data_IF_784540618187
#
_entry.id   IF_784540618187
#
_cell.length_a   1.000
_cell.length_b   1.000
_cell.length_c   1.000
_cell.angle_alpha   90.00
_cell.angle_beta   90.00
_cell.angle_gamma   90.00
#
_symmetry.space_group_name_H-M   'P 1'
#
loop_
_entity.id
_entity.type
_entity.pdbx_description
1 polymer ?
#
# COMPACT_ATOMS: atom_id res chain seq x y z
N UNK A 1 10.95 -1.39 -29.31
CA UNK A 1 10.07 -2.58 -29.74
C UNK A 1 10.88 -3.40 -29.19
N UNK A 2 10.37 -3.99 -28.10
CA UNK A 2 10.50 -4.74 -26.28
C UNK A 2 9.55 -5.73 -26.25
N UNK A 3 8.71 -7.34 -26.99
CA UNK A 3 7.83 -7.95 -26.47
C UNK A 3 7.89 -8.54 -24.76
N UNK A 4 7.16 -7.80 -23.74
CA UNK A 4 7.62 -9.05 -22.79
C UNK A 4 6.89 -10.32 -22.99
N UNK A 5 7.52 -11.52 -23.07
CA UNK A 5 7.06 -13.00 -22.88
C UNK A 5 6.14 -13.11 -21.41
N UNK A 6 4.46 -13.55 -21.63
CA UNK A 6 3.79 -14.07 -21.11
C UNK A 6 4.64 -15.87 -20.34
N UNK A 7 5.07 -15.68 -18.98
CA UNK A 7 5.33 -16.58 -18.47
C UNK A 7 3.81 -17.29 -17.71
N UNK A 8 3.74 -18.29 -17.69
CA UNK A 8 2.40 -19.00 -17.30
C UNK A 8 2.59 -18.81 -15.54
N UNK A 9 1.29 -17.78 -14.74
CA UNK A 9 1.24 -18.09 -13.32
C UNK A 9 0.38 -18.76 -12.92
N UNK A 10 0.92 -20.09 -11.87
CA UNK A 10 0.06 -20.92 -11.38
C UNK A 10 -0.29 -19.90 -10.34
N UNK A 11 -1.75 -20.62 -10.18
CA UNK A 11 -2.52 -20.28 -9.10
C UNK A 11 -2.19 -21.31 -7.68
N UNK A 12 -1.76 -21.07 -6.69
CA UNK A 12 -1.63 -21.89 -5.81
C UNK A 12 -3.02 -21.67 -4.92
N UNK A 13 -3.81 -23.13 -5.17
CA UNK A 13 -5.26 -23.14 -4.24
C UNK A 13 -4.75 -23.88 -3.07
N UNK A 14 -4.69 -23.46 -1.63
CA UNK A 14 -4.41 -24.16 -0.38
C UNK A 14 -5.70 -25.05 -0.12
N UNK A 15 -4.78 -26.68 -0.42
CA UNK A 15 -5.90 -27.57 0.28
C UNK A 15 -6.25 -27.71 2.02
N UNK A 16 -7.28 -27.71 2.38
CA UNK A 16 -7.21 -28.38 3.49
C UNK A 16 -7.99 -29.72 3.47
N UNK A 17 -7.18 -30.87 4.22
CA UNK A 17 -7.68 -31.83 5.31
C UNK A 17 -8.95 -33.27 4.06
N UNK A 18 -7.68 -34.18 4.01
CA UNK A 18 -7.91 -35.97 4.03
C UNK A 18 -9.54 -36.42 4.61
N UNK A 19 -10.56 -36.81 4.47
CA UNK A 19 -10.93 -37.86 4.92
C UNK A 19 -11.54 -38.83 3.93
N UNK A 20 -11.49 -40.22 4.02
CA UNK A 20 -11.63 -41.17 2.98
C UNK A 20 -12.92 -41.43 2.18
N UNK A 21 -13.30 -42.12 1.16
CA UNK A 21 -14.52 -41.96 0.10
C UNK A 21 -15.49 -42.77 0.87
N UNK A 22 -16.88 -41.90 0.54
CA UNK A 22 -18.17 -42.65 0.69
C UNK A 22 -18.40 -42.53 -0.92
N UNK A 23 -18.58 -43.79 -1.31
CA UNK A 23 -18.84 -44.16 -2.71
C UNK A 23 -20.31 -43.91 -2.75
N UNK A 24 -21.26 -42.70 -3.76
CA UNK A 24 -21.85 -42.39 -4.25
C UNK A 24 -22.04 -41.26 -5.24
N UNK A 25 -22.63 -41.75 -6.71
CA UNK A 25 -23.07 -40.87 -7.72
C UNK A 25 -22.12 -39.38 -7.64
N UNK A 26 -20.90 -39.84 -8.48
CA UNK A 26 -19.89 -38.46 -8.77
C UNK A 26 -19.74 -38.79 -10.20
N UNK A 27 -20.79 -38.28 -11.44
CA UNK A 27 -20.23 -38.58 -12.90
C UNK A 27 -20.88 -37.64 -13.77
N UNK A 28 -21.89 -36.93 -13.74
CA UNK A 28 -22.34 -35.47 -13.73
C UNK A 28 -21.73 -33.89 -13.16
N UNK A 29 -22.07 -34.12 -12.54
CA UNK A 29 -21.85 -32.73 -11.34
C UNK A 29 -20.26 -31.92 -11.79
N UNK A 30 -19.15 -33.59 -11.48
CA UNK A 30 -17.41 -33.16 -11.71
C UNK A 30 -17.66 -32.22 -13.19
N UNK A 31 -18.12 -32.84 -14.19
CA UNK A 31 -17.50 -32.47 -15.51
C UNK A 31 -18.52 -31.10 -15.28
N UNK A 32 -19.66 -30.96 -14.96
CA UNK A 32 -20.27 -29.42 -15.35
C UNK A 32 -19.42 -28.84 -14.24
N UNK A 33 -19.05 -28.99 -13.75
CA UNK A 33 -18.04 -28.17 -12.90
C UNK A 33 -16.95 -27.85 -14.01
N UNK A 34 -15.99 -29.15 -14.25
CA UNK A 34 -14.58 -28.55 -14.88
C UNK A 34 -14.95 -27.65 -16.61
N UNK A 35 -16.36 -27.89 -16.94
CA UNK A 35 -16.83 -27.33 -18.10
C UNK A 35 -17.10 -25.85 -17.83
N UNK A 36 -17.85 -25.60 -16.59
CA UNK A 36 -18.26 -24.44 -16.17
C UNK A 36 -16.89 -23.28 -16.21
N UNK A 37 -16.03 -23.91 -15.51
CA UNK A 37 -14.44 -23.58 -15.37
C UNK A 37 -13.83 -22.91 -16.03
N UNK A 38 -13.89 -23.93 -17.31
CA UNK A 38 -13.13 -23.81 -18.84
C UNK A 38 -13.82 -22.61 -19.51
N UNK A 39 -15.35 -22.25 -19.35
CA UNK A 39 -15.91 -21.26 -19.91
C UNK A 39 -15.84 -19.97 -18.98
N UNK A 40 -15.43 -19.89 -17.66
CA UNK A 40 -15.22 -18.53 -16.84
C UNK A 40 -13.57 -18.22 -17.49
N UNK A 41 -12.66 -19.33 -17.50
CA UNK A 41 -11.08 -18.75 -17.93
C UNK A 41 -11.04 -17.86 -19.55
N UNK A 42 -12.60 -18.73 -20.24
CA UNK A 42 -12.84 -17.76 -21.43
C UNK A 42 -13.26 -16.68 -21.61
N UNK A 43 -14.07 -16.27 -20.51
CA UNK A 43 -14.82 -15.19 -20.03
C UNK A 43 -13.74 -13.90 -19.39
N UNK A 44 -13.19 -14.85 -18.39
CA UNK A 44 -11.64 -13.47 -18.01
C UNK A 44 -10.32 -13.32 -19.19
N UNK A 45 -10.25 -14.25 -20.27
CA UNK A 45 -9.62 -14.25 -20.89
C UNK A 45 -9.84 -12.63 -21.90
N UNK A 46 -11.29 -12.59 -22.18
CA UNK A 46 -11.65 -11.50 -23.44
C UNK A 46 -11.57 -10.32 -22.37
N UNK A 47 -12.13 -10.52 -21.15
CA UNK A 47 -12.06 -9.28 -19.85
C UNK A 47 -10.65 -8.66 -20.36
N UNK A 48 -9.41 -9.57 -19.69
CA UNK A 48 -7.55 -9.03 -19.91
C UNK A 48 -7.96 -8.83 -21.21
N UNK A 49 -8.23 -8.78 -22.48
CA UNK A 49 -8.21 -8.52 -23.65
C UNK A 49 -8.73 -7.20 -24.01
N UNK A 50 -9.66 -5.93 -22.77
CA UNK A 50 -10.10 -5.65 -23.07
C UNK A 50 -11.15 -5.39 -23.71
N UNK A 51 -11.63 -6.68 -24.19
CA UNK A 51 -13.03 -7.02 -25.01
C UNK A 51 -14.61 -7.44 -24.28
N UNK A 52 -14.26 -6.19 -23.52
CA UNK A 52 -15.76 -6.35 -22.53
C UNK A 52 -17.06 -6.61 -22.65
N UNK A 53 -17.22 -5.89 -23.80
CA UNK A 53 -18.96 -6.73 -24.40
C UNK A 53 -18.88 -8.03 -24.26
N UNK A 54 -17.86 -8.79 -24.94
CA UNK A 54 -17.75 -10.11 -25.38
C UNK A 54 -17.64 -10.90 -23.87
N UNK A 55 -16.58 -11.02 -22.78
CA UNK A 55 -16.44 -10.46 -21.91
C UNK A 55 -18.10 -11.11 -20.46
N UNK A 56 -18.82 -10.08 -20.96
CA UNK A 56 -20.28 -9.73 -20.51
C UNK A 56 -21.31 -10.93 -20.79
N UNK A 57 -20.57 -11.29 -22.98
CA UNK A 57 -22.13 -12.43 -22.55
C UNK A 57 -21.09 -13.26 -23.02
N UNK A 58 -19.84 -13.81 -22.87
CA UNK A 58 -19.88 -14.82 -22.19
C UNK A 58 -20.19 -15.12 -20.29
N UNK A 59 -20.05 -14.14 -19.69
CA UNK A 59 -20.44 -14.52 -18.50
C UNK A 59 -21.98 -14.62 -18.21
N UNK A 60 -22.50 -13.83 -19.08
CA UNK A 60 -24.47 -14.51 -19.25
C UNK A 60 -24.75 -15.77 -19.30
N UNK A 61 -24.09 -16.25 -20.71
CA UNK A 61 -23.65 -17.80 -21.03
C UNK A 61 -23.53 -18.89 -20.46
N UNK A 62 -22.55 -18.61 -19.64
CA UNK A 62 -22.32 -19.28 -18.48
C UNK A 62 -23.04 -19.42 -17.15
N UNK A 63 -24.04 -18.36 -16.55
CA UNK A 63 -24.33 -17.94 -15.87
C UNK A 63 -25.96 -18.50 -15.87
N UNK A 64 -26.29 -18.39 -17.41
CA UNK A 64 -27.89 -19.30 -17.59
C UNK A 64 -27.61 -20.86 -17.93
N UNK A 65 -26.14 -21.19 -18.17
CA UNK A 65 -25.59 -22.79 -18.94
C UNK A 65 -25.44 -23.54 -17.48
N UNK A 66 -24.71 -22.77 -16.33
CA UNK A 66 -24.43 -23.60 -15.05
C UNK A 66 -24.75 -22.83 -14.17
N UNK A 67 -26.18 -22.26 -13.38
CA UNK A 67 -26.51 -21.79 -12.74
C UNK A 67 -25.60 -21.81 -10.92
N UNK A 68 -25.85 -23.40 -11.18
CA UNK A 68 -25.52 -23.78 -9.27
C UNK A 68 -24.13 -24.56 -9.52
N UNK A 69 -23.28 -24.13 -10.28
CA UNK A 69 -21.78 -24.23 -10.64
C UNK A 69 -21.35 -22.63 -9.68
N UNK A 70 -20.07 -23.03 -9.04
CA UNK A 70 -19.29 -21.62 -8.28
C UNK A 70 -19.20 -20.57 -9.46
N UNK A 71 -18.48 -21.64 -10.96
CA UNK A 71 -18.13 -20.05 -12.15
C UNK A 71 -18.92 -19.84 -12.21
N UNK A 72 -20.48 -20.41 -12.55
CA UNK A 72 -21.72 -19.95 -12.76
C UNK A 72 -22.48 -18.98 -12.12
N UNK A 73 -22.27 -19.26 -10.69
CA UNK A 73 -22.69 -17.78 -9.42
C UNK A 73 -21.55 -16.93 -10.22
N UNK A 74 -20.06 -16.77 -10.25
CA UNK A 74 -19.42 -15.59 -10.13
C UNK A 74 -20.08 -15.23 -11.37
N UNK A 75 -20.13 -15.97 -12.50
CA UNK A 75 -20.74 -15.66 -13.51
C UNK A 75 -21.69 -14.26 -13.84
N UNK A 76 -22.79 -14.94 -13.19
CA UNK A 76 -23.95 -14.41 -12.65
C UNK A 76 -24.11 -12.92 -12.13
N UNK A 77 -23.19 -12.75 -11.27
CA UNK A 77 -22.56 -12.06 -10.33
C UNK A 77 -21.74 -10.40 -11.03
N UNK A 78 -21.15 -11.35 -12.14
CA UNK A 78 -20.47 -10.59 -12.99
C UNK A 78 -21.20 -9.59 -14.23
N UNK A 79 -22.61 -10.55 -14.11
CA UNK A 79 -23.44 -10.36 -15.23
C UNK A 79 -24.54 -9.23 -15.20
N UNK A 80 -24.54 -8.61 -13.48
CA UNK A 80 -25.58 -7.94 -13.09
C UNK A 80 -25.75 -6.47 -13.55
N UNK A 81 -26.43 -5.41 -14.04
CA UNK A 81 -26.49 -4.32 -14.46
C UNK A 81 -25.23 -3.47 -13.93
N UNK A 82 -24.99 -3.48 -12.58
CA UNK A 82 -24.24 -2.68 -11.80
C UNK A 82 -23.13 -3.83 -11.05
N UNK A 83 -21.69 -4.05 -11.69
CA UNK A 83 -21.70 -5.09 -11.32
C UNK A 83 -19.68 -4.93 -11.81
N UNK A 84 -19.06 -5.79 -10.69
CA UNK A 84 -17.57 -6.07 -10.90
C UNK A 84 -16.56 -7.25 -12.57
N UNK A 85 -16.53 -6.37 -13.26
CA UNK A 85 -16.09 -7.24 -14.26
C UNK A 85 -15.08 -7.53 -14.05
N UNK A 86 -14.10 -7.57 -13.47
CA UNK A 86 -12.64 -8.25 -13.29
C UNK A 86 -11.73 -6.84 -12.80
N UNK A 87 -10.46 -7.02 -12.28
CA UNK A 87 -9.31 -6.25 -12.57
C UNK A 87 -8.08 -6.87 -12.84
N UNK A 88 -7.03 -6.13 -13.06
CA UNK A 88 -6.08 -5.96 -14.01
C UNK A 88 -4.98 -5.04 -13.19
N UNK A 89 -3.85 -5.92 -12.83
CA UNK A 89 -2.53 -5.13 -11.95
C UNK A 89 -1.61 -4.17 -13.26
N UNK A 90 -2.06 -3.27 -13.47
CA UNK A 90 -1.30 -2.08 -14.27
C UNK A 90 0.35 -2.09 -14.37
N UNK A 91 0.53 -1.99 -12.96
CA UNK A 91 2.05 -1.68 -12.35
C UNK A 91 2.23 -2.78 -11.06
N UNK A 92 3.39 -3.78 -11.18
CA UNK A 92 4.06 -4.98 -10.76
C UNK A 92 5.50 -4.31 -10.49
N UNK A 93 5.26 -3.50 -9.39
CA UNK A 93 7.10 -3.46 -8.89
C UNK A 93 7.29 -4.12 -7.57
N UNK A 94 6.51 -5.83 -7.39
CA UNK A 94 7.17 -6.75 -6.42
C UNK A 94 5.84 -7.47 -6.32
N UNK A 95 6.21 -8.54 -5.17
CA UNK A 95 4.65 -8.66 -3.87
C UNK A 95 4.23 -8.40 -3.66
N UNK A 96 2.93 -8.09 -3.66
CA UNK A 96 1.78 -7.26 -2.77
C UNK A 96 1.84 -7.74 -1.04
N UNK A 97 2.48 -8.63 -0.84
CA UNK A 97 2.94 -9.26 0.45
C UNK A 97 3.76 -7.82 1.33
N UNK A 98 4.71 -6.75 0.09
CA UNK A 98 5.67 -6.07 0.76
C UNK A 98 5.57 -4.52 -0.56
N UNK A 99 4.37 -4.40 -0.68
CA UNK A 99 4.00 -3.20 -1.88
C UNK A 99 3.03 -2.41 -1.03
N UNK A 100 2.44 -1.37 -1.27
CA UNK A 100 1.46 -0.43 -0.93
C UNK A 100 0.54 -1.20 -2.36
N UNK A 101 -0.32 -1.86 -2.34
CA UNK A 101 -2.00 -2.37 -3.06
C UNK A 101 -2.69 -1.13 -3.39
N UNK A 102 -2.31 0.12 -4.50
CA UNK A 102 -3.47 0.68 -4.47
C UNK A 102 -4.58 0.34 -5.57
N UNK A 103 -5.95 0.34 -5.41
CA UNK A 103 -6.70 -0.12 -6.21
C UNK A 103 -7.45 1.03 -6.64
N UNK A 104 -7.65 1.26 -8.08
CA UNK A 104 -8.15 2.27 -8.86
C UNK A 104 -9.79 1.64 -8.94
N UNK A 105 -10.45 2.78 -9.06
CA UNK A 105 -12.24 2.13 -9.28
C UNK A 105 -12.90 3.14 -10.14
N UNK A 106 -13.61 2.81 -10.58
CA UNK A 106 -14.84 3.54 -11.82
C UNK A 106 -15.96 3.83 -11.19
N UNK A 107 -16.77 4.63 -10.90
CA UNK A 107 -18.16 4.50 -10.30
C UNK A 107 -18.92 5.44 -11.65
N UNK A 108 -20.18 5.27 -12.15
CA UNK A 108 -20.74 5.67 -12.99
C UNK A 108 -20.29 5.46 -14.45
N UNK A 109 -19.22 4.63 -14.37
CA UNK A 109 -18.87 4.17 -16.11
C UNK A 109 -19.66 2.42 -16.39
N UNK A 110 -20.66 3.16 -17.70
CA UNK A 110 -21.25 1.70 -18.28
C UNK A 110 -20.23 0.72 -18.72
N UNK A 111 -21.03 -0.20 -18.91
CA UNK A 111 -20.19 -0.98 -20.28
C UNK A 111 -19.30 -0.56 -21.60
N UNK A 112 -20.05 -0.01 -21.99
CA UNK A 112 -19.40 1.48 -22.95
C UNK A 112 -18.00 2.27 -22.77
N UNK A 113 -18.50 3.13 -21.71
CA UNK A 113 -17.45 3.88 -21.32
C UNK A 113 -16.11 2.95 -20.21
N UNK A 114 -16.17 1.73 -20.05
CA UNK A 114 -14.90 0.92 -19.45
C UNK A 114 -13.80 1.34 -20.25
N UNK A 115 -13.48 1.33 -21.51
CA UNK A 115 -12.08 2.01 -22.05
C UNK A 115 -11.32 3.85 -21.65
N UNK A 116 -12.78 4.25 -21.63
CA UNK A 116 -12.93 5.78 -21.21
C UNK A 116 -11.99 5.28 -19.84
N UNK A 117 -13.22 4.65 -18.71
CA UNK A 117 -11.85 4.44 -17.29
C UNK A 117 -10.49 3.94 -17.27
N UNK A 118 -10.46 3.12 -18.49
CA UNK A 118 -9.12 1.79 -18.36
C UNK A 118 -8.00 3.23 -18.63
N UNK A 119 -8.10 4.09 -19.31
CA UNK A 119 -7.66 5.31 -19.84
C UNK A 119 -6.93 6.36 -18.77
N UNK A 120 -7.94 6.58 -17.82
CA UNK A 120 -7.57 7.46 -16.53
C UNK A 120 -7.27 6.19 -15.67
N UNK A 121 -7.35 5.17 -15.12
CA UNK A 121 -6.75 4.20 -14.32
C UNK A 121 -5.24 3.80 -14.97
N UNK A 122 -4.92 4.08 -16.24
CA UNK A 122 -3.56 3.82 -16.94
C UNK A 122 -3.09 5.58 -16.76
N UNK A 123 -3.69 6.37 -16.60
CA UNK A 123 -2.37 7.73 -16.38
C UNK A 123 -2.64 8.20 -15.21
N UNK A 124 -2.68 7.10 -13.65
CA UNK A 124 -2.43 7.40 -11.97
C UNK A 124 -1.25 7.34 -12.02
N UNK A 125 -0.36 6.08 -12.44
CA UNK A 125 0.92 5.93 -12.16
C UNK A 125 1.86 6.79 -12.58
N UNK A 126 1.63 7.41 -13.71
CA UNK A 126 2.65 8.34 -14.43
C UNK A 126 2.62 9.70 -13.72
N UNK A 127 1.14 9.88 -12.75
CA UNK A 127 0.63 10.91 -11.86
C UNK A 127 1.40 10.95 -10.56
N UNK A 128 1.62 9.58 -9.90
CA UNK A 128 2.44 9.47 -8.87
C UNK A 128 3.94 9.79 -9.08
N UNK A 129 4.19 9.64 -10.47
CA UNK A 129 5.93 9.73 -10.37
C UNK A 129 6.11 11.03 -10.93
N UNK A 130 5.36 11.80 -11.42
CA UNK A 130 5.47 13.52 -11.10
C UNK A 130 5.22 14.14 -10.22
N UNK A 131 4.41 13.47 -8.81
CA UNK A 131 4.60 14.10 -7.62
C UNK A 131 5.74 13.71 -7.11
N UNK A 132 6.87 14.63 -6.54
CA UNK A 132 8.19 14.16 -6.29
C UNK A 132 8.27 12.89 -4.67
N UNK A 133 7.51 13.36 -4.44
CA UNK A 133 7.54 12.50 -3.01
C UNK A 133 7.08 10.95 -3.37
N UNK A 134 5.67 10.55 -3.98
CA UNK A 134 5.43 9.50 -4.48
C UNK A 134 6.90 8.95 -5.61
N UNK A 135 7.51 9.86 -5.96
CA UNK A 135 8.21 9.12 -7.28
C UNK A 135 9.10 8.90 -6.70
N UNK A 136 9.54 9.49 -5.29
CA UNK A 136 10.86 8.78 -4.75
C UNK A 136 11.09 7.10 -4.47
N UNK A 137 9.14 6.73 -3.76
CA UNK A 137 8.93 5.46 -3.97
C UNK A 137 8.24 5.07 -4.63
N UNK A 138 7.98 5.44 -5.40
CA UNK A 138 6.98 4.57 -6.91
C UNK A 138 7.68 3.13 -6.86
N UNK A 139 8.84 2.63 -6.81
CA UNK A 139 8.68 0.67 -6.77
C UNK A 139 7.99 0.20 -5.45
N UNK A 140 7.39 0.86 -4.56
CA UNK A 140 6.94 0.69 -3.34
C UNK A 140 5.32 0.54 -3.40
N UNK A 141 4.74 0.76 -4.94
CA UNK A 141 3.61 1.10 -4.98
C UNK A 141 3.38 -0.02 -6.03
N UNK A 142 2.26 -1.12 -5.87
CA UNK A 142 1.52 -1.91 -7.15
C UNK A 142 -0.03 -1.08 -7.50
N UNK A 143 -0.42 -0.83 -8.70
CA UNK A 143 -1.39 -0.51 -9.28
C UNK A 143 -2.45 -1.56 -9.59
N UNK A 144 -3.83 -1.52 -9.09
CA UNK A 144 -4.29 -2.66 -9.61
C UNK A 144 -5.70 -2.12 -10.09
N UNK A 145 -6.79 -1.96 -11.28
CA UNK A 145 -7.77 -1.39 -12.03
C UNK A 145 -8.69 -2.19 -11.59
N UNK A 146 -9.55 -1.80 -11.35
CA UNK A 146 -10.66 -2.75 -10.81
C UNK A 146 -12.03 -2.11 -12.07
N UNK A 147 -12.46 -2.95 -13.07
CA UNK A 147 -13.54 -2.56 -13.90
C UNK A 147 -14.35 -2.87 -13.03
N UNK A 148 -15.57 -2.07 -12.55
CA UNK A 148 -16.65 -1.76 -12.33
C UNK A 148 -17.93 -1.34 -13.17
N UNK A 149 -18.75 -2.40 -13.76
CA UNK A 149 -19.72 -1.43 -14.74
C UNK A 149 -20.87 -1.16 -13.72
N UNK A 150 -20.91 0.21 -14.00
CA UNK A 150 -22.50 0.67 -13.63
C UNK A 150 -23.77 0.86 -14.95
N UNK A 151 -24.70 0.52 -14.07
CA UNK A 151 -25.73 0.42 -14.67
C UNK A 151 -25.92 1.71 -15.42
N UNK A 152 -25.75 3.25 -14.70
CA UNK A 152 -26.45 4.13 -15.34
C UNK A 152 -24.71 5.11 -15.24
N UNK A 153 -25.18 6.55 -16.04
CA UNK A 153 -23.48 6.88 -16.13
C UNK A 153 -23.34 8.11 -15.44
N UNK A 154 -24.25 8.47 -14.28
CA UNK A 154 -24.35 9.70 -13.59
C UNK A 154 -24.01 9.24 -12.28
N UNK A 155 -24.39 9.76 -11.19
CA UNK A 155 -25.06 9.58 -9.71
C UNK A 155 -26.03 10.15 -9.10
N UNK A 156 -26.04 9.80 -8.18
CA UNK A 156 -27.74 10.47 -7.22
C UNK A 156 -27.21 11.31 -7.05
N UNK A 157 -28.33 12.27 -7.11
CA UNK A 157 -28.39 13.65 -6.36
C UNK A 157 -29.08 14.87 -7.47
N UNK A 158 -28.91 15.98 -7.25
CA UNK A 158 -30.17 16.79 -8.06
C UNK A 158 -31.36 16.64 -8.55
N UNK A 159 -31.64 15.25 -7.79
CA UNK A 159 -33.32 14.67 -8.17
C UNK A 159 -33.34 13.50 -9.03
N UNK A 160 -32.06 13.08 -9.22
CA UNK A 160 -31.70 11.73 -9.99
C UNK A 160 -31.40 10.78 -8.95
N UNK A 161 -31.56 9.76 -9.52
CA UNK A 161 -31.83 8.03 -8.44
C UNK A 161 -30.85 7.30 -9.54
N UNK A 162 -29.36 6.72 -9.36
CA UNK A 162 -28.67 6.67 -10.12
C UNK A 162 -28.32 4.93 -9.94
N UNK A 163 -28.09 3.71 -10.92
CA UNK A 163 -28.07 2.83 -10.01
C UNK A 163 -26.66 2.45 -10.47
N UNK A 164 -25.56 2.52 -9.62
CA UNK A 164 -24.21 3.00 -9.83
C UNK A 164 -23.05 1.72 -9.01
N UNK A 165 -22.25 1.15 -9.49
CA UNK A 165 -21.52 0.07 -8.88
C UNK A 165 -21.15 0.48 -7.47
N UNK A 166 -20.66 1.37 -7.03
CA UNK A 166 -20.42 1.67 -5.73
C UNK A 166 -21.56 2.84 -5.23
N UNK A 167 -22.72 3.11 -5.50
CA UNK A 167 -23.57 4.17 -5.05
C UNK A 167 -22.92 5.32 -4.95
N UNK A 168 -22.30 5.67 -6.21
CA UNK A 168 -21.92 6.90 -6.48
C UNK A 168 -23.13 8.49 -6.09
N UNK A 169 -22.78 9.43 -4.88
CA UNK A 169 -23.84 10.02 -5.17
C UNK A 169 -23.47 11.99 -4.80
N UNK A 170 -24.12 12.66 -4.92
CA UNK A 170 -23.59 14.09 -4.94
C UNK A 170 -24.17 14.61 -3.08
N UNK A 171 -22.74 14.68 -2.26
CA UNK A 171 -23.26 15.37 -1.00
C UNK A 171 -24.07 16.82 -1.19
N UNK A 172 -24.98 16.75 -0.22
CA UNK A 172 -26.05 17.78 0.36
C UNK A 172 -25.03 19.30 0.54
N UNK A 173 -23.70 19.42 0.59
CA UNK A 173 -22.61 20.78 0.33
C UNK A 173 -22.60 21.41 -0.61
N UNK A 174 -22.46 22.87 -0.89
CA UNK A 174 -22.39 23.77 -1.40
C UNK A 174 -22.16 23.94 -2.66
N UNK A 175 -20.92 22.69 -2.87
CA UNK A 175 -19.94 22.62 -3.81
C UNK A 175 -19.77 21.60 -4.30
N UNK A 176 -20.87 20.34 -4.84
CA UNK A 176 -20.69 19.63 -5.26
C UNK A 176 -19.61 18.34 -5.65
N UNK A 177 -19.42 18.30 -4.00
CA UNK A 177 -18.47 16.94 -3.77
C UNK A 177 -19.15 15.86 -4.20
N UNK A 178 -18.90 14.84 -4.50
CA UNK A 178 -18.73 13.41 -4.79
C UNK A 178 -18.53 12.28 -3.93
N UNK A 179 -19.19 11.30 -3.65
CA UNK A 179 -18.95 10.55 -2.52
C UNK A 179 -19.34 9.21 -3.59
N UNK A 180 -18.67 8.11 -2.52
CA UNK A 180 -19.49 6.45 -3.02
C UNK A 180 -20.03 5.90 -1.56
N UNK A 181 -20.53 4.64 -1.72
CA UNK A 181 -20.54 3.87 -0.34
C UNK A 181 -19.00 3.17 -0.26
N UNK A 182 -18.71 3.35 0.97
CA UNK A 182 -17.47 2.46 1.58
C UNK A 182 -17.43 1.04 2.09
N UNK A 183 -18.76 1.00 2.18
CA UNK A 183 -19.34 -0.62 2.42
C UNK A 183 -19.29 -0.94 1.06
N UNK A 184 -19.51 -0.73 -0.24
CA UNK A 184 -19.49 -1.43 -1.51
C UNK A 184 -17.49 -1.36 -1.98
N UNK A 185 -16.94 -0.07 -1.86
CA UNK A 185 -15.40 0.01 -2.05
C UNK A 185 -14.86 -0.91 -0.94
N UNK A 186 -14.74 -1.21 -0.17
CA UNK A 186 -14.35 -2.48 0.40
C UNK A 186 -14.74 -4.04 0.18
N UNK A 187 -16.44 -4.12 -0.31
CA UNK A 187 -16.50 -5.19 -0.46
C UNK A 187 -15.62 -5.67 -2.22
N UNK A 188 -15.42 -4.50 -2.84
CA UNK A 188 -14.71 -5.15 -4.52
C UNK A 188 -13.37 -5.12 -4.11
N UNK A 189 -12.50 -4.35 -2.98
CA UNK A 189 -11.12 -4.35 -2.33
C UNK A 189 -10.92 -6.35 -2.32
N UNK A 190 -12.24 -6.65 -1.83
CA UNK A 190 -11.79 -7.90 -0.68
C UNK A 190 -12.27 -9.09 -2.39
N UNK A 191 -12.28 -8.84 -3.80
CA UNK A 191 -12.11 -9.93 -4.42
C UNK A 191 -10.82 -9.81 -5.05
N UNK A 192 -10.15 -8.90 -4.87
CA UNK A 192 -8.35 -9.25 -4.75
C UNK A 192 -7.94 -10.10 -4.52
N UNK A 193 -6.91 -10.86 -4.92
CA UNK A 193 -6.23 -11.72 -4.17
C UNK A 193 -5.30 -10.94 -3.00
N UNK A 194 -4.91 -9.98 -2.80
CA UNK A 194 -4.46 -8.97 -1.95
C UNK A 194 -4.62 -7.31 -1.84
N UNK A 195 -5.02 -6.45 -1.16
CA UNK A 195 -5.02 -5.99 -1.18
C UNK A 195 -4.43 -4.76 0.61
N UNK A 196 -4.32 -3.44 0.57
CA UNK A 196 -3.94 -2.36 1.65
C UNK A 196 -5.08 -1.77 2.13
N UNK A 197 -6.43 -2.16 1.37
CA UNK A 197 -7.47 -1.70 2.08
C UNK A 197 -7.80 0.21 1.24
N UNK A 198 -6.72 0.28 0.40
CA UNK A 198 -6.72 1.80 -0.08
C UNK A 198 -7.03 1.96 -1.05
N UNK A 199 -7.82 2.77 -1.84
CA UNK A 199 -7.93 3.24 -3.22
C UNK A 199 -8.22 4.50 -3.64
N UNK A 200 -8.02 4.61 -4.84
CA UNK A 200 -8.55 5.82 -5.63
C UNK A 200 -9.76 5.60 -6.50
N UNK A 201 -10.99 6.22 -6.39
CA UNK A 201 -12.33 6.05 -6.88
C UNK A 201 -12.73 6.95 -7.79
N UNK A 202 -12.52 6.74 -8.94
CA UNK A 202 -12.84 8.32 -9.62
C UNK A 202 -14.67 8.29 -10.18
N UNK A 203 -15.47 9.31 -9.87
CA UNK A 203 -17.04 9.46 -9.89
C UNK A 203 -16.64 9.73 -11.50
N UNK A 204 -17.44 9.47 -12.46
CA UNK A 204 -17.62 9.87 -14.18
C UNK A 204 -18.69 11.06 -13.99
N UNK A 205 -19.31 11.83 -13.16
CA UNK A 205 -20.28 12.75 -12.86
C UNK A 205 -20.00 13.37 -11.51
N UNK A 206 -19.46 14.18 -11.34
CA UNK A 206 -19.09 15.23 -10.59
C UNK A 206 -17.72 16.20 -10.86
N UNK A 207 -17.77 17.03 -9.58
CA UNK A 207 -16.54 18.14 -10.11
C UNK A 207 -15.39 18.15 -8.79
N UNK A 208 -15.66 17.68 -7.41
CA UNK A 208 -14.84 17.95 -6.55
C UNK A 208 -14.88 16.53 -5.87
N UNK A 209 -14.22 16.21 -5.06
CA UNK A 209 -13.47 15.14 -4.35
C UNK A 209 -13.99 14.80 -2.67
N UNK A 210 -13.72 13.89 -1.94
CA UNK A 210 -13.54 13.48 -0.74
C UNK A 210 -12.42 12.22 -0.54
N UNK A 211 -12.07 12.66 0.38
CA UNK A 211 -10.80 11.91 0.56
C UNK A 211 -10.77 11.23 2.52
N UNK A 212 -10.32 10.24 2.61
CA UNK A 212 -10.45 9.73 3.95
C UNK A 212 -10.28 8.19 4.12
N UNK A 213 -10.17 7.90 5.72
CA UNK A 213 -9.98 5.99 6.40
C UNK A 213 -9.95 5.53 4.72
N UNK A 214 -8.66 5.98 4.10
CA UNK A 214 -7.82 4.62 3.05
C UNK A 214 -7.83 5.35 1.89
N UNK A 215 -9.61 5.46 1.51
CA UNK A 215 -10.14 5.68 0.12
C UNK A 215 -10.06 6.97 -0.57
N UNK A 216 -9.76 7.88 -1.78
CA UNK A 216 -9.94 9.07 -2.22
C UNK A 216 -11.42 8.75 -2.92
N UNK A 217 -12.53 9.60 -3.12
CA UNK A 217 -13.02 9.99 -4.34
C UNK A 217 -12.79 10.92 -4.82
N UNK A 218 -12.88 10.76 -6.41
CA UNK A 218 -12.49 11.79 -7.25
C UNK A 218 -14.07 11.79 -8.41
N UNK A 219 -14.32 13.27 -8.15
CA UNK A 219 -15.20 13.83 -9.48
C UNK A 219 -14.15 14.64 -10.29
N UNK A 220 -14.41 13.54 -11.53
CA UNK A 220 -13.81 13.75 -12.55
C UNK A 220 -12.50 13.52 -12.98
N UNK A 221 -11.93 14.22 -13.42
CA UNK A 221 -10.37 13.37 -13.67
C UNK A 221 -9.37 14.60 -13.87
N UNK A 222 -9.66 15.23 -12.86
CA UNK A 222 -8.68 16.68 -12.22
C UNK A 222 -7.27 15.72 -11.20
N UNK A 223 -5.82 16.00 -12.11
CA UNK A 223 -4.84 15.20 -11.06
C UNK A 223 -4.52 16.23 -9.81
N UNK A 224 -5.15 17.02 -9.84
CA UNK A 224 -4.81 18.10 -8.95
C UNK A 224 -5.67 17.48 -7.91
N UNK A 225 -6.87 17.30 -7.99
CA UNK A 225 -7.97 16.86 -6.93
C UNK A 225 -7.07 15.40 -6.88
N UNK A 226 -6.52 14.45 -7.27
CA UNK A 226 -6.35 12.96 -6.87
C UNK A 226 -5.59 13.00 -6.21
N UNK A 227 -3.90 13.91 -6.37
CA UNK A 227 -3.47 13.86 -5.20
C UNK A 227 -3.50 14.54 -4.03
N UNK A 228 -4.74 15.73 -4.31
CA UNK A 228 -4.84 16.02 -2.38
C UNK A 228 -5.73 15.45 -2.17
N UNK A 229 -6.86 14.77 -2.76
CA UNK A 229 -7.66 13.95 -2.09
C UNK A 229 -7.20 12.85 -1.65
N UNK A 230 -5.85 12.05 -2.20
CA UNK A 230 -5.17 10.89 -2.04
C UNK A 230 -4.53 11.55 -0.63
N UNK A 231 -3.59 12.65 -0.66
CA UNK A 231 -3.36 12.90 0.68
C UNK A 231 -3.93 12.47 1.61
N UNK A 232 -5.17 13.57 1.79
CA UNK A 232 -6.61 12.94 2.83
C UNK A 232 -6.52 11.19 3.07
N UNK A 233 -6.80 10.45 2.25
CA UNK A 233 -6.79 9.26 2.56
C UNK A 233 -6.40 8.83 2.66
N UNK A 234 -4.74 8.32 1.97
CA UNK A 234 -3.26 7.76 2.71
C UNK A 234 -2.90 8.10 3.74
N UNK A 235 -2.21 9.80 3.99
CA UNK A 235 -1.54 9.63 4.90
C UNK A 235 -2.30 11.03 6.10
N UNK A 236 -3.90 10.62 5.87
CA UNK A 236 -4.65 11.23 6.88
C UNK A 236 -4.40 12.88 7.20
N UNK A 237 -3.73 13.45 6.02
CA UNK A 237 -3.29 15.01 5.61
C UNK A 237 -4.53 15.62 6.36
N UNK A 238 -4.83 17.68 6.54
CA UNK A 238 -5.73 17.91 6.69
C UNK A 238 -5.55 19.34 5.57
N UNK A 239 -6.23 19.66 5.18
CA UNK A 239 -6.51 21.36 4.66
C UNK A 239 -6.00 22.03 5.08
N UNK A 240 -4.77 22.65 4.13
CA UNK A 240 -4.50 24.10 4.52
C UNK A 240 -4.77 25.14 4.17
N UNK A 241 -5.51 25.10 2.79
CA UNK A 241 -6.15 26.29 2.29
C UNK A 241 -7.37 27.02 3.37
N UNK A 242 -7.19 28.48 3.13
CA UNK A 242 -8.69 29.13 4.14
C UNK A 242 -9.22 29.77 2.95
N UNK A 243 -10.40 29.67 3.25
CA UNK A 243 -11.99 30.22 2.43
C UNK A 243 -12.52 30.94 2.92
N UNK A 244 -13.07 30.30 4.35
CA UNK A 244 -13.81 31.52 5.38
C UNK A 244 -13.52 32.16 6.41
N UNK A 245 -13.68 33.28 5.71
CA UNK A 245 -13.33 34.30 6.65
C UNK A 245 -14.23 34.26 8.24
N UNK A 246 -15.06 33.70 8.27
CA UNK A 246 -16.10 34.12 9.55
C UNK A 246 -16.48 32.75 10.28
N UNK A 247 -16.01 31.40 9.48
CA UNK A 247 -15.94 30.16 10.53
C UNK A 247 -14.73 30.64 11.37
N UNK A 248 -15.57 30.18 12.54
CA UNK A 248 -14.92 29.72 13.93
C UNK A 248 -14.49 28.52 14.68
N UNK A 249 -14.97 27.50 13.89
CA UNK A 249 -15.21 26.12 14.35
C UNK A 249 -14.64 25.40 14.91
N UNK A 250 -14.23 23.90 15.99
CA UNK A 250 -13.02 23.85 16.14
C UNK A 250 -12.68 22.85 15.01
N UNK A 251 -10.99 23.89 15.49
CA UNK A 251 -9.92 23.33 14.77
C UNK A 251 -9.44 21.14 14.99
N UNK A 252 -9.95 20.57 14.23
CA UNK A 252 -9.63 18.96 14.39
C UNK A 252 -7.95 19.24 14.65
N UNK A 253 -6.82 19.31 14.89
CA UNK A 253 -5.13 18.91 14.99
C UNK A 253 -4.95 17.51 14.16
N UNK A 254 -4.36 17.47 13.14
CA UNK A 254 -3.33 17.33 12.27
C UNK A 254 -2.00 17.21 12.37
N UNK A 255 -1.34 16.25 11.58
CA UNK A 255 0.18 16.02 11.32
C UNK A 255 0.76 17.65 10.44
N UNK A 256 -0.37 18.58 10.12
CA UNK A 256 -0.44 19.49 9.04
C UNK A 256 -0.82 20.95 9.52
N UNK A 257 -2.11 20.53 10.54
CA UNK A 257 -3.16 21.69 11.05
C UNK A 257 -3.34 21.69 12.68
N UNK A 258 -2.71 23.19 13.13
CA UNK A 258 -2.68 23.04 14.47
C UNK A 258 -4.01 24.10 14.54
N UNK A 259 -4.82 23.66 16.04
CA UNK A 259 -5.46 24.73 16.17
C UNK A 259 -5.40 25.53 17.55
N UNK A 260 -3.71 25.61 17.57
CA UNK A 260 -2.94 26.71 18.32
C UNK A 260 -1.63 27.35 17.34
N UNK A 261 -1.56 28.37 18.11
CA UNK A 261 -0.12 29.23 17.87
C UNK A 261 1.17 28.32 18.04
N UNK A 262 0.71 27.74 19.15
CA UNK A 262 2.20 27.78 20.01
C UNK A 262 3.03 26.50 19.67
N UNK A 263 4.34 27.09 19.37
CA UNK A 263 5.22 25.96 18.21
C UNK A 263 5.59 24.35 18.62
N UNK A 264 5.58 24.87 20.09
CA UNK A 264 5.90 23.67 20.77
C UNK A 264 5.05 22.40 20.93
N UNK A 265 3.34 23.10 20.43
CA UNK A 265 2.16 22.43 20.32
C UNK A 265 2.05 21.45 19.47
N UNK A 266 2.24 22.30 18.44
CA UNK A 266 2.01 21.48 16.92
C UNK A 266 2.88 20.22 16.24
N UNK A 267 1.81 19.25 15.75
CA UNK A 267 2.65 18.23 15.28
C UNK A 267 4.12 17.72 14.75
N UNK A 268 4.03 19.00 14.26
CA UNK A 268 5.47 19.49 13.25
C UNK A 268 6.26 20.41 14.56
N UNK A 269 6.28 20.28 15.62
CA UNK A 269 7.20 21.16 16.62
C UNK A 269 8.71 20.66 16.59
N UNK A 270 8.82 19.49 15.98
CA UNK A 270 10.42 18.61 15.70
C UNK A 270 11.19 19.89 14.71
N UNK A 271 10.24 20.07 13.53
CA UNK A 271 10.89 20.53 11.75
C UNK A 271 11.09 22.06 12.60
N UNK A 272 10.02 22.95 13.72
CA UNK A 272 10.54 23.92 14.22
C UNK A 272 11.66 24.14 15.15
N UNK A 273 12.32 22.91 16.04
CA UNK A 273 13.37 23.24 16.59
C UNK A 273 14.60 22.67 16.08
N UNK A 274 14.39 21.82 14.50
CA UNK A 274 15.69 21.56 13.88
C UNK A 274 15.26 23.12 13.09
N UNK A 275 15.05 23.85 13.09
CA UNK A 275 15.54 25.07 12.30
C UNK A 275 15.56 24.81 10.90
N UNK A 276 14.40 23.99 10.25
CA UNK A 276 13.87 23.63 8.78
C UNK A 276 13.24 25.00 7.96
N UNK A 277 14.09 25.44 7.08
CA UNK A 277 14.08 26.74 6.29
C UNK A 277 12.31 26.79 5.95
N UNK A 278 11.56 27.72 5.91
CA UNK A 278 10.33 27.76 5.51
C UNK A 278 9.00 26.83 6.67
N UNK A 279 9.62 26.38 7.55
CA UNK A 279 8.40 25.70 8.28
C UNK A 279 8.14 26.71 9.84
N UNK A 280 7.15 26.46 9.90
CA UNK A 280 6.83 27.68 11.51
C UNK A 280 5.43 27.28 11.37
N UNK A 281 4.54 28.40 11.85
CA UNK A 281 3.16 28.77 12.00
C UNK A 281 2.83 29.92 11.38
N UNK A 282 2.24 29.56 10.43
CA UNK A 282 1.52 30.29 9.54
C UNK A 282 -0.25 30.09 9.46
N UNK A 283 -0.72 31.48 9.97
CA UNK A 283 -2.30 31.27 10.07
C UNK A 283 -2.83 30.94 9.09
N UNK A 284 -4.30 30.22 8.99
CA UNK A 284 -5.16 30.27 8.05
C UNK A 284 -4.83 28.92 7.47
N UNK A 285 -5.82 27.73 7.93
CA UNK A 285 -5.96 26.29 7.84
C UNK A 285 -6.99 25.88 7.54
N UNK A 286 -7.55 24.50 7.53
CA UNK A 286 -8.80 23.90 8.11
C UNK A 286 -9.93 24.74 7.64
N UNK A 287 -9.53 25.49 5.89
CA UNK A 287 -10.83 26.26 5.41
C UNK A 287 -11.31 27.61 6.54
N UNK A 288 -10.47 27.71 7.52
CA UNK A 288 -10.20 29.26 8.26
C UNK A 288 -9.49 30.10 8.31
N UNK A 289 -9.40 31.44 8.17
CA UNK A 289 -8.89 32.66 7.81
C UNK A 289 -7.71 32.92 9.43
N UNK A 290 -8.15 32.48 10.42
CA UNK A 290 -8.21 32.52 11.48
C UNK A 290 -8.39 31.76 12.86
N UNK A 291 -7.53 31.24 14.03
CA UNK A 291 -7.74 30.13 14.80
C UNK A 291 -7.37 29.10 14.39
N UNK A 292 -6.73 28.60 13.25
CA UNK A 292 -6.10 27.29 12.90
C UNK A 292 -4.52 28.05 11.92
N UNK A 293 -3.78 26.90 11.92
CA UNK A 293 -2.38 27.04 11.63
C UNK A 293 -1.88 25.93 10.88
N UNK A 294 -0.87 26.36 9.58
CA UNK A 294 -0.27 25.51 8.83
C UNK A 294 1.34 25.39 9.13
N UNK A 295 2.02 24.34 8.37
CA UNK A 295 3.81 24.48 8.66
C UNK A 295 4.26 25.15 7.98
N UNK A 296 3.94 25.89 6.36
CA UNK A 296 3.95 26.53 5.43
C UNK A 296 2.74 27.79 5.02
N UNK A 297 3.86 28.92 4.87
CA UNK A 297 3.33 29.91 4.00
C UNK A 297 2.32 29.89 2.69
N UNK A 298 2.66 28.86 2.25
CA UNK A 298 1.76 27.63 0.68
C UNK A 298 2.77 27.19 0.12
N UNK A 299 2.25 26.85 -1.24
CA UNK A 299 2.83 25.73 -2.38
C UNK A 299 2.46 24.22 -1.85
N UNK A 300 2.04 24.31 -0.68
CA UNK A 300 1.61 22.84 0.04
C UNK A 300 0.45 22.30 -1.34
N UNK A 301 0.98 21.05 -1.62
CA UNK A 301 -0.73 20.34 -2.01
C UNK A 301 -1.79 20.43 -1.48
N UNK A 302 -1.70 20.42 -0.39
CA UNK A 302 -2.69 20.36 1.03
C UNK A 302 -3.66 21.81 0.59
N UNK A 303 -2.78 22.93 0.28
CA UNK A 303 -3.51 24.15 0.04
C UNK A 303 -3.89 24.25 -1.32
N UNK A 304 -2.69 24.86 -2.49
CA UNK A 304 -3.10 25.39 -3.58
C UNK A 304 -2.14 24.86 -4.41
N UNK A 305 -0.48 23.95 -3.98
CA UNK A 305 0.28 23.68 -4.56
C UNK A 305 0.63 22.75 -5.10
N UNK A 306 2.04 22.24 -5.01
CA UNK A 306 2.33 21.01 -6.01
C UNK A 306 2.90 19.57 -5.62
N UNK A 307 3.98 20.43 -4.18
CA UNK A 307 5.03 19.91 -3.53
C UNK A 307 4.21 19.65 -2.10
N UNK A 308 4.24 18.18 -1.35
CA UNK A 308 3.99 18.47 -0.06
C UNK A 308 4.92 18.58 0.53
N UNK A 309 4.58 19.53 1.91
CA UNK A 309 5.54 20.66 3.42
C UNK A 309 5.88 19.68 3.96
N UNK A 310 6.72 20.08 4.43
CA UNK A 310 7.97 18.68 5.02
C UNK A 310 6.89 17.85 6.25
N UNK A 311 6.08 18.50 6.97
CA UNK A 311 5.22 17.68 7.70
C UNK A 311 4.28 16.69 7.00
N UNK A 312 3.89 16.76 5.40
CA UNK A 312 3.07 16.00 5.18
C UNK A 312 3.96 14.97 4.34
N UNK A 313 5.01 15.60 3.94
CA UNK A 313 5.88 14.71 3.34
C UNK A 313 6.58 13.55 4.62
N UNK A 314 6.76 13.52 5.29
CA UNK A 314 7.00 12.81 6.53
C UNK A 314 5.83 12.29 6.53
N UNK A 315 5.00 12.54 7.19
CA UNK A 315 3.60 11.78 7.04
C UNK A 315 3.29 10.75 6.16
N UNK A 316 3.54 11.38 4.76
CA UNK A 316 3.43 10.47 3.66
C UNK A 316 4.49 9.22 3.88
N UNK A 317 5.49 9.37 4.03
CA UNK A 317 7.01 8.40 4.21
C UNK A 317 6.94 7.66 5.34
N UNK A 318 6.24 8.10 6.01
CA UNK A 318 5.88 7.16 7.29
C UNK A 318 5.00 5.63 7.16
N UNK A 319 3.86 6.46 6.27
CA UNK A 319 2.60 6.12 6.13
C UNK A 319 3.05 4.57 5.00
N UNK A 320 3.98 5.09 4.14
CA UNK A 320 4.56 4.14 3.19
C UNK A 320 4.92 2.89 4.20
N UNK A 321 6.00 3.36 4.94
CA UNK A 321 6.78 2.19 5.61
C UNK A 321 5.97 1.59 6.10
N UNK A 322 4.63 1.68 6.37
CA UNK A 322 3.66 1.57 7.55
C UNK A 322 2.73 0.35 6.98
N UNK A 323 3.04 -0.19 5.91
CA UNK A 323 2.54 -1.00 4.72
C UNK A 323 3.91 -2.02 4.44
N UNK A 324 4.99 -1.27 3.86
CA UNK A 324 5.93 -2.12 3.54
C UNK A 324 7.20 -2.27 4.57
N UNK A 325 7.72 -3.42 4.32
CA UNK A 325 9.40 -3.19 4.89
C UNK A 325 10.19 -2.76 4.04
N UNK A 326 11.30 -2.53 4.80
CA UNK A 326 12.56 -1.94 4.30
C UNK A 326 13.58 -2.94 3.85
N UNK A 327 13.15 -4.52 3.73
CA UNK A 327 13.76 -6.08 3.57
C UNK A 327 12.47 -6.65 2.66
N UNK A 328 13.08 -6.64 1.63
CA UNK A 328 12.17 -7.36 0.65
C UNK A 328 12.33 -8.76 0.17
N UNK A 329 13.59 -9.21 0.75
CA UNK A 329 14.16 -11.02 1.20
C UNK A 329 15.08 -10.93 1.51
N UNK A 330 15.36 -12.22 2.25
CA UNK A 330 16.21 -12.23 3.22
C UNK A 330 17.10 -14.12 2.76
N UNK A 331 17.57 -14.17 2.63
CA UNK A 331 18.47 -15.69 2.52
C UNK A 331 19.85 -16.10 3.13
N UNK A 332 19.52 -17.18 3.97
CA UNK A 332 18.61 -18.42 3.93
C UNK A 332 17.28 -17.62 4.60
N UNK A 333 16.39 -18.63 5.31
CA UNK A 333 15.11 -18.26 5.63
C UNK A 333 15.48 -17.92 7.27
N UNK A 334 15.47 -16.13 8.05
CA UNK A 334 15.26 -16.05 9.19
C UNK A 334 14.88 -16.90 10.19
N UNK A 335 15.35 -16.90 11.41
CA UNK A 335 14.82 -17.74 12.21
C UNK A 335 14.12 -16.33 13.16
N UNK A 336 13.25 -17.24 14.16
CA UNK A 336 12.46 -16.36 15.25
C UNK A 336 13.36 -16.41 16.46
N UNK A 337 13.64 -15.43 17.53
CA UNK A 337 14.54 -15.24 18.98
C UNK A 337 14.39 -16.40 19.05
N UNK A 338 12.76 -17.13 19.46
CA UNK A 338 12.89 -18.62 19.93
C UNK A 338 13.10 -19.92 19.23
N UNK A 339 13.44 -19.72 18.26
CA UNK A 339 13.52 -20.79 17.37
C UNK A 339 14.49 -22.03 17.86
N UNK A 340 14.62 -22.97 18.14
CA UNK A 340 15.30 -24.01 18.48
C UNK A 340 16.21 -24.32 17.25
N UNK A 341 16.16 -24.33 16.06
CA UNK A 341 16.59 -24.94 14.75
C UNK A 341 17.95 -23.42 14.76
N UNK A 342 19.16 -24.17 14.08
CA UNK A 342 20.27 -23.47 14.08
C UNK A 342 21.24 -23.71 13.00
N UNK A 343 21.80 -22.69 11.67
CA UNK A 343 22.37 -23.19 10.78
C UNK A 343 23.75 -23.74 11.50
N UNK A 344 24.40 -24.86 10.90
CA UNK A 344 25.51 -25.06 11.39
C UNK A 344 26.62 -24.79 10.33
N UNK A 345 27.83 -23.87 10.97
CA UNK A 345 28.81 -23.05 10.25
C UNK A 345 29.98 -24.32 9.86
N UNK A 346 29.92 -25.32 8.93
CA UNK A 346 31.29 -25.94 8.84
C UNK A 346 32.38 -25.38 7.95
N UNK A 347 32.18 -24.80 6.96
CA UNK A 347 33.38 -23.64 6.33
C UNK A 347 32.94 -22.21 6.73
N UNK A 348 31.60 -22.05 5.99
CA UNK A 348 31.27 -20.74 6.14
C UNK A 348 29.67 -21.07 5.60
N UNK A 349 28.63 -20.09 6.22
CA UNK A 349 27.67 -19.49 5.38
C UNK A 349 27.44 -18.32 5.02
N UNK A 350 26.88 -17.64 4.10
CA UNK A 350 26.47 -16.71 3.21
C UNK A 350 25.19 -16.58 4.06
N UNK A 351 24.55 -14.89 3.77
CA UNK A 351 23.50 -14.56 4.62
C UNK A 351 23.88 -13.18 2.94
N UNK A 352 22.47 -13.24 2.37
CA UNK A 352 21.93 -11.99 1.21
C UNK A 352 20.24 -11.86 1.71
N UNK A 353 20.36 -10.19 1.91
CA UNK A 353 19.35 -9.81 1.77
C UNK A 353 19.12 -8.60 0.62
N UNK A 354 17.69 -8.83 0.31
CA UNK A 354 17.26 -7.45 -0.66
C UNK A 354 16.59 -6.81 0.21
N UNK A 355 16.87 -5.26 0.22
CA UNK A 355 16.12 -4.10 0.57
C UNK A 355 15.18 -3.37 -0.57
N UNK A 356 14.65 -2.61 0.00
CA UNK A 356 13.93 -1.85 -1.01
C UNK A 356 14.67 -0.76 -1.63
N UNK A 357 14.14 -0.36 -2.92
CA UNK A 357 15.35 0.61 -3.55
C UNK A 357 14.41 2.08 -3.98
N UNK A 358 14.39 2.88 -3.15
CA UNK A 358 14.03 4.16 -3.15
C UNK A 358 14.56 5.05 -4.85
N UNK A 359 14.38 6.06 -5.33
CA UNK A 359 14.81 6.46 -6.61
C UNK A 359 16.16 6.68 -6.58
N UNK A 360 16.71 7.62 -5.59
CA UNK A 360 17.86 8.87 -5.43
C UNK A 360 18.60 8.19 -4.29
N UNK A 361 17.71 7.62 -3.07
CA UNK A 361 19.02 7.35 -2.39
C UNK A 361 19.06 5.53 -2.02
N UNK A 362 19.66 5.15 -1.25
CA UNK A 362 19.94 3.79 -0.74
C UNK A 362 19.64 3.57 0.73
N UNK A 363 19.08 2.47 1.02
CA UNK A 363 19.23 1.97 2.06
C UNK A 363 20.52 1.56 3.08
N UNK A 364 20.19 2.27 4.25
CA UNK A 364 22.02 1.52 4.88
C UNK A 364 21.31 0.15 5.69
N UNK A 365 22.63 -1.23 5.85
CA UNK A 365 22.31 -2.44 6.04
C UNK A 365 23.82 -2.16 6.97
N UNK A 366 22.99 -2.63 8.27
CA UNK A 366 24.56 -3.31 9.08
C UNK A 366 24.14 -4.27 9.95
N UNK A 367 25.35 -5.23 9.51
CA UNK A 367 25.21 -6.45 10.07
C UNK A 367 25.89 -6.98 11.61
N UNK A 368 25.14 -7.81 12.70
CA UNK A 368 25.90 -8.20 14.20
C UNK A 368 26.03 -9.81 13.80
N UNK A 369 26.83 -10.28 14.46
CA UNK A 369 27.20 -11.56 14.92
C UNK A 369 27.42 -11.51 16.03
N UNK A 370 26.31 -12.20 17.14
CA UNK A 370 26.23 -11.33 18.92
C UNK A 370 26.16 -13.55 19.40
N UNK A 371 27.06 -13.45 20.40
CA UNK A 371 26.61 -14.56 21.36
C UNK A 371 25.26 -14.71 21.43
N UNK A 372 25.10 -16.14 22.16
CA UNK A 372 23.34 -15.93 21.84
C UNK A 372 22.85 -15.14 23.30
N UNK A 373 23.91 -15.07 24.49
CA UNK A 373 23.34 -14.13 25.73
C UNK A 373 23.32 -12.88 25.50
N UNK A 374 23.65 -12.25 24.54
CA UNK A 374 24.05 -11.16 23.84
C UNK A 374 22.91 -10.51 23.05
N UNK A 375 22.40 -11.66 22.13
CA UNK A 375 21.40 -11.47 21.83
C UNK A 375 20.03 -10.12 21.58
N UNK A 376 19.80 -9.28 20.70
CA UNK A 376 18.84 -8.37 21.51
C UNK A 376 17.41 -8.92 22.05
N UNK A 377 16.71 -8.18 22.52
CA UNK A 377 15.32 -8.85 23.14
C UNK A 377 14.34 -9.07 21.67
N UNK A 378 13.64 -9.52 21.20
CA UNK A 378 12.52 -9.13 20.55
C UNK A 378 11.58 -7.74 20.87
N UNK A 379 11.29 -7.21 19.61
CA UNK A 379 10.60 -5.97 20.00
C UNK A 379 9.38 -5.42 20.87
N UNK A 380 9.20 -5.08 21.77
CA UNK A 380 8.19 -4.89 22.84
C UNK A 380 6.67 -4.78 21.94
N UNK A 381 5.82 -5.25 21.69
CA UNK A 381 4.78 -5.04 20.73
C UNK A 381 3.91 -4.28 21.13
N UNK A 382 3.62 -3.36 20.63
CA UNK A 382 3.39 -1.65 21.03
C UNK A 382 2.17 -1.48 20.18
N UNK A 383 1.04 -1.66 20.94
CA UNK A 383 -0.27 -0.84 20.87
C UNK A 383 -1.22 -2.01 20.16
N UNK A 384 -1.79 -2.64 20.62
CA UNK A 384 -3.02 -3.21 20.44
C UNK A 384 -3.86 -3.05 19.46
N UNK A 385 -4.18 -1.29 19.11
CA UNK A 385 -5.12 -0.73 18.12
C UNK A 385 -4.44 -0.62 17.07
N UNK A 386 -3.39 -1.34 16.68
CA UNK A 386 -3.01 -1.69 15.48
C UNK A 386 -2.42 -3.42 14.93
N UNK A 387 -2.93 -3.98 15.85
CA UNK A 387 -2.74 -5.44 16.07
C UNK A 387 -3.34 -6.51 15.38
N UNK A 388 -4.32 -5.76 14.77
CA UNK A 388 -5.71 -6.11 14.12
C UNK A 388 -5.98 -5.42 12.75
N UNK A 389 -5.58 -4.62 12.35
CA UNK A 389 -4.81 -4.16 10.89
C UNK A 389 -4.73 -5.24 10.54
N UNK A 390 -4.32 -6.54 9.75
CA UNK A 390 -3.80 -7.27 8.46
C UNK A 390 -2.45 -6.26 8.46
N UNK A 391 -1.55 -5.93 8.75
CA UNK A 391 0.09 -5.32 7.88
C UNK A 391 0.55 -4.51 8.24
N UNK A 392 -0.03 -3.80 9.72
CA UNK A 392 0.67 -2.87 9.39
C UNK A 392 1.86 -2.88 10.89
N UNK A 393 2.97 -2.40 10.27
CA UNK A 393 4.52 -2.31 10.56
C UNK A 393 4.39 -1.43 12.06
N UNK A 394 3.50 -0.86 12.10
CA UNK A 394 3.53 0.66 13.45
C UNK A 394 2.90 -0.34 14.70
N UNK A 395 2.48 -1.46 14.51
CA UNK A 395 2.37 -2.41 15.88
C UNK A 395 3.56 -3.43 16.74
N UNK A 396 4.95 -3.27 15.39
CA UNK A 396 5.62 -3.88 16.02
C UNK A 396 6.48 -2.83 17.13
N UNK A 397 6.47 -1.70 16.91
CA UNK A 397 6.83 -0.28 17.41
C UNK A 397 8.73 -0.41 17.02
N UNK A 398 9.45 0.32 17.52
CA UNK A 398 10.61 0.38 17.48
C UNK A 398 11.46 -0.72 18.19
N UNK A 399 12.58 -1.14 17.02
CA UNK A 399 13.47 -2.28 17.14
C UNK A 399 14.61 -1.62 18.21
N UNK A 400 14.57 -2.65 19.74
CA UNK A 400 15.85 -2.18 20.49
C UNK A 400 17.14 -2.21 19.92
N UNK A 401 17.89 -1.24 20.71
CA UNK A 401 19.57 -0.68 20.58
C UNK A 401 19.95 -2.04 20.59
N UNK A 402 21.05 -2.28 19.68
CA UNK A 402 22.12 -3.20 20.10
C UNK A 402 23.60 -2.30 20.10
N UNK A 403 23.58 -3.19 21.72
CA UNK A 403 25.02 -1.72 22.48
C UNK A 403 26.10 -2.13 21.63
N UNK A 404 26.42 -3.36 20.52
CA UNK A 404 27.78 -3.25 20.28
C UNK A 404 27.52 -3.34 18.80
N UNK A 405 28.81 -2.87 18.31
CA UNK A 405 29.11 -2.28 16.67
C UNK A 405 28.90 -3.45 15.78
N UNK A 406 28.35 -3.07 14.28
CA UNK A 406 28.06 -4.02 13.69
C UNK A 406 29.44 -4.42 13.18
N UNK A 407 29.62 -5.67 12.90
CA UNK A 407 30.58 -6.70 12.43
C UNK A 407 30.80 -6.44 11.03
N UNK A 408 29.89 -5.73 10.47
CA UNK A 408 29.61 -5.30 8.81
C UNK A 408 28.92 -3.93 8.41
N UNK A 409 28.90 -3.00 8.13
CA UNK A 409 27.83 -2.04 7.22
C UNK A 409 28.17 -1.94 5.99
N UNK A 410 27.24 -2.09 5.13
CA UNK A 410 27.29 -2.14 3.53
C UNK A 410 26.63 -0.91 3.33
N UNK A 411 27.27 0.20 2.05
CA UNK A 411 26.62 0.82 1.57
C UNK A 411 25.87 -0.22 0.23
N UNK A 412 24.59 -0.10 -0.12
CA UNK A 412 24.11 -1.60 -1.06
C UNK A 412 24.76 -0.60 -2.49
N UNK A 413 24.60 -1.81 -3.06
CA UNK A 413 24.70 -1.62 -4.46
C UNK A 413 23.05 -0.99 -5.41
N UNK A 414 23.30 -0.67 -6.45
CA UNK A 414 21.75 -0.58 -7.17
C UNK A 414 21.15 -1.49 -7.23
N UNK A 415 20.97 -2.52 -7.36
CA UNK A 415 20.16 -3.64 -7.17
C UNK A 415 19.33 -4.41 -5.43
N UNK A 416 19.87 -3.29 -4.79
CA UNK A 416 19.50 -3.51 -3.48
C UNK A 416 19.85 -4.59 -2.44
N UNK A 417 21.33 -5.16 -2.99
CA UNK A 417 21.48 -6.68 -2.63
C UNK A 417 22.90 -6.29 -1.50
N UNK A 418 22.62 -7.06 -0.26
CA UNK A 418 23.75 -7.20 0.80
C UNK A 418 23.78 -8.46 1.21
N UNK A 419 25.43 -8.72 1.79
CA UNK A 419 26.01 -10.29 2.23
C UNK A 419 26.78 -10.22 2.95
N UNK A 420 26.66 -10.88 4.08
CA UNK A 420 27.60 -11.41 4.77
C UNK A 420 27.96 -12.95 4.96
N UNK A 421 29.41 -13.10 4.99
CA UNK A 421 29.90 -14.08 5.11
C UNK A 421 30.27 -14.49 6.47
N UNK A 422 29.96 -15.16 7.00
CA UNK A 422 30.33 -15.71 8.43
C UNK A 422 31.13 -16.89 8.18
N UNK A 423 32.79 -16.96 8.60
CA UNK A 423 33.26 -18.33 8.61
C UNK A 423 33.74 -18.95 10.13
N UNK A 424 33.51 -20.40 10.18
CA UNK A 424 33.83 -20.94 10.97
C UNK A 424 34.94 -20.42 11.78
N UNK A 425 36.21 -20.11 11.39
CA UNK A 425 37.28 -20.21 11.69
C UNK A 425 37.60 -18.09 12.35
N UNK A 426 36.55 -17.26 11.95
CA UNK A 426 36.16 -16.51 12.52
C UNK A 426 35.39 -16.12 14.15
N UNK A 427 35.41 -17.32 14.73
CA UNK A 427 33.89 -17.72 16.06
C UNK A 427 34.97 -18.44 16.86
N UNK A 428 34.68 -18.18 18.15
CA UNK A 428 34.66 -19.70 18.48
C UNK A 428 33.45 -20.64 18.95
N UNK A 429 34.03 -22.34 18.75
CA UNK A 429 32.78 -23.03 19.41
C UNK A 429 31.36 -22.92 20.36
N UNK A 430 30.18 -22.10 19.49
CA UNK A 430 29.03 -22.34 20.13
C UNK A 430 28.09 -21.30 19.43
N UNK A 431 26.73 -21.05 20.00
CA UNK A 431 25.66 -20.49 19.62
C UNK A 431 25.72 -18.87 19.13
N UNK A 432 25.75 -18.89 18.16
CA UNK A 432 25.57 -17.14 17.78
C UNK A 432 24.16 -16.37 17.34
N UNK A 433 24.05 -15.65 17.20
CA UNK A 433 22.99 -14.72 16.76
C UNK A 433 23.18 -13.56 15.18
N UNK A 434 23.56 -14.17 13.92
CA UNK A 434 23.42 -12.92 13.21
C UNK A 434 22.52 -12.38 12.90
N UNK A 435 22.49 -11.19 13.33
CA UNK A 435 21.56 -9.66 12.93
C UNK A 435 21.99 -9.02 12.08
N UNK A 436 20.69 -8.37 11.13
CA UNK A 436 21.08 -7.30 9.80
C UNK A 436 19.75 -6.72 10.78
N UNK A 437 20.12 -5.42 10.32
CA UNK A 437 18.97 -4.54 10.01
C UNK A 437 19.21 -3.59 8.61
N UNK A 438 18.55 -3.46 8.08
CA UNK A 438 18.10 -2.63 6.86
C UNK A 438 17.32 -1.24 7.66
N UNK A 439 17.34 0.09 7.23
CA UNK A 439 16.89 1.28 6.93
C UNK A 439 17.33 2.77 6.10
N UNK A 440 15.90 3.23 6.19
CA UNK A 440 15.96 4.10 5.42
C UNK A 440 16.43 5.71 5.95
N UNK A 441 17.31 6.12 5.61
CA UNK A 441 17.89 7.45 6.19
C UNK A 441 17.17 8.94 5.93
N UNK A 442 15.98 8.66 4.54
CA UNK A 442 14.85 9.51 3.96
C UNK A 442 15.70 10.33 3.58
N UNK A 443 17.03 11.11 3.39
CA UNK A 443 18.43 11.58 3.01
C UNK A 443 18.37 11.43 1.91
N UNK A 444 18.30 12.70 1.22
CA UNK A 444 18.35 12.86 -0.53
C UNK A 444 19.82 13.16 -0.36
N UNK A 445 20.73 12.98 -1.57
CA UNK A 445 22.10 13.37 -1.87
C UNK A 445 21.79 14.48 -2.18
N UNK A 446 22.50 15.95 -1.23
CA UNK A 446 22.31 17.27 -1.34
C UNK A 446 21.51 17.97 -0.54
N UNK A 447 20.31 17.06 0.25
CA UNK A 447 19.82 17.33 1.21
C UNK A 447 20.27 17.72 2.70
N UNK A 448 20.18 18.78 3.54
CA UNK A 448 20.37 19.25 4.72
C UNK A 448 19.64 18.20 5.40
N UNK A 449 18.42 18.20 5.05
CA UNK A 449 18.03 17.26 6.39
C UNK A 449 17.04 15.84 5.81
N UNK A 450 16.94 15.17 6.19
CA UNK A 450 16.07 13.93 5.76
C UNK A 450 14.85 14.28 5.57
N UNK A 451 13.67 13.57 5.00
CA UNK A 451 12.08 13.74 4.77
C UNK A 451 11.39 13.31 5.94
N UNK A 452 12.00 12.18 6.66
CA UNK A 452 11.72 11.93 8.15
C UNK A 452 12.27 12.39 9.36
N UNK A 453 12.29 13.04 10.14
CA UNK A 453 12.87 13.84 11.15
C UNK A 453 12.73 12.93 12.50
N UNK A 454 11.45 12.62 12.50
CA UNK A 454 10.77 11.92 13.58
C UNK A 454 10.19 10.43 12.93
N UNK A 455 10.87 9.78 13.33
CA UNK A 455 9.83 8.32 13.84
C UNK A 455 9.72 7.37 14.86
N UNK A 456 8.21 7.73 15.10
CA UNK A 456 7.77 7.27 16.35
C UNK A 456 7.52 5.75 16.49
N UNK A 457 7.25 5.20 15.75
CA UNK A 457 7.01 3.92 15.55
C UNK A 457 8.52 2.83 14.96
N UNK A 458 9.44 3.61 14.24
CA UNK A 458 10.56 2.76 13.86
C UNK A 458 10.24 1.89 12.88
N UNK A 459 9.07 2.22 12.10
CA UNK A 459 8.95 2.02 10.76
C UNK A 459 9.99 1.88 9.91
N UNK A 460 10.95 2.87 9.64
CA UNK A 460 11.69 2.79 8.99
C UNK A 460 12.57 1.83 8.94
N UNK A 461 13.10 1.13 9.89
CA UNK A 461 14.17 0.02 10.25
C UNK A 461 13.16 -1.35 10.19
N UNK A 462 13.87 -2.19 9.90
CA UNK A 462 13.59 -3.66 10.21
C UNK A 462 14.80 -4.61 10.10
N UNK A 463 14.44 -5.75 11.04
CA UNK A 463 15.50 -6.79 11.31
C UNK A 463 15.23 -8.11 10.50
N UNK A 464 16.70 -8.65 10.11
CA UNK A 464 16.59 -10.19 9.95
C UNK A 464 17.50 -10.67 10.64
N UNK A 465 17.26 -12.33 10.86
CA UNK A 465 18.07 -12.39 12.24
C UNK A 465 17.83 -14.13 11.97
N UNK A 466 19.07 -14.76 12.24
CA UNK A 466 19.49 -16.06 12.45
C UNK A 466 20.20 -16.76 13.56
N UNK A 467 20.00 -18.07 13.72
CA UNK A 467 20.56 -18.69 14.73
C UNK A 467 21.53 -19.26 13.93
N UNK A 468 23.11 -19.69 14.81
CA UNK A 468 23.88 -20.37 13.83
C UNK A 468 24.99 -21.04 15.23
N UNK A 469 25.48 -22.06 14.61
CA UNK A 469 26.07 -22.75 15.37
C UNK A 469 27.44 -23.03 14.69
N UNK A 470 28.79 -22.67 15.41
CA UNK A 470 30.06 -23.14 15.46
C UNK A 470 30.03 -24.64 15.99
N UNK A 471 30.47 -25.40 15.37
CA UNK A 471 30.82 -27.28 16.17
C UNK A 471 32.48 -26.67 16.75
N UNK A 472 32.50 -27.76 17.44
CA UNK A 472 33.87 -27.69 18.96
C UNK A 472 35.00 -28.11 17.39
N UNK A 473 36.41 -28.38 17.41
CA UNK A 473 37.43 -28.40 16.63
C UNK A 473 37.14 -30.29 17.33
N UNK A 474 37.06 -31.02 16.39
CA UNK A 474 37.11 -32.28 16.58
C UNK A 474 35.70 -33.20 16.24
N UNK A 475 34.82 -32.54 15.90
CA UNK A 475 33.69 -33.57 15.49
C UNK A 475 33.49 -33.75 14.06
#
# INVERSE_FOLDING_TARGET
MATPLLGPRLLALALVGLVPPALCAGGTEDTDAEKARAQLEKAELRYEQGRYNEATTYYRRLAKKYPDTAPGRIAAARSLPSCYLGSTLIVDNGPSANRVDVALMGDGYTLEHQKAFDKLADDVPPLFERQATFREYFPYFNFRRFNLVSKDAMVDGFGREEDTALNGHTRKTIQGHVAVDARLVRKMLALAPAHDGVAIVYVRAGILGTGGSGFATIGGTSSKITIHEWGHAFARLADEYSKKTHDRGGVRNRVNVSGTDDPTKAAWAHWIAAKVPGIGMYQGASGQVRGAWKPTSGGCVMDSGEFFCKPCQEAIVLRIYSFVDPIDEALPRPHARRDPASLTVTKSIDFRITVMTPEKHRLQVAWWVLPERSAPPEPRTARREYANGLTDRRGRGPLPHIKYEPVKTSKGKRDGVHKLTVKANSLEPGRYRVVCRAWDTTKMKGDKFPWVLRDEYGVLESERAWWIVVPAKGE
#
